data_IF_518824472270
#
_entry.id   IF_518824472270
#
_cell.length_a   1.000
_cell.length_b   1.000
_cell.length_c   1.000
_cell.angle_alpha   90.00
_cell.angle_beta   90.00
_cell.angle_gamma   90.00
#
_symmetry.space_group_name_H-M   'P 1'
#
loop_
_entity.id
_entity.type
_entity.pdbx_description
1 polymer ?
#
# COMPACT_ATOMS: atom_id res chain seq x y z
N UNK A 1 2.23 12.21 -19.90
CA UNK A 1 2.07 10.87 -19.39
C UNK A 1 0.76 9.99 -20.12
N UNK A 2 0.95 8.91 -20.71
CA UNK A 2 -0.20 8.14 -20.64
C UNK A 2 -0.27 7.13 -20.01
N UNK A 3 -1.54 6.45 -19.83
CA UNK A 3 -1.61 5.75 -18.34
C UNK A 3 -0.86 4.63 -18.53
N UNK A 4 -0.20 3.79 -20.03
CA UNK A 4 0.62 2.78 -19.72
C UNK A 4 1.42 3.18 -19.74
N UNK A 5 2.24 4.22 -19.59
CA UNK A 5 3.25 4.67 -19.03
C UNK A 5 3.58 4.66 -17.36
N UNK A 6 2.56 5.58 -17.05
CA UNK A 6 2.51 5.24 -15.55
C UNK A 6 2.31 3.54 -15.28
N UNK A 7 1.18 3.05 -15.52
CA UNK A 7 1.72 1.69 -15.38
C UNK A 7 2.87 0.94 -15.36
N UNK A 8 3.90 1.06 -16.60
CA UNK A 8 5.12 1.20 -16.85
C UNK A 8 6.06 1.66 -15.56
N UNK A 9 5.60 3.22 -15.16
CA UNK A 9 6.49 3.50 -14.22
C UNK A 9 6.28 3.01 -12.41
N UNK A 10 4.87 2.34 -12.67
CA UNK A 10 4.44 1.61 -11.06
C UNK A 10 5.27 0.36 -11.39
N UNK A 11 5.12 -0.43 -12.29
CA UNK A 11 6.14 -1.71 -12.56
C UNK A 11 7.13 -1.40 -12.14
N UNK A 12 8.28 -0.67 -12.59
CA UNK A 12 9.55 -0.15 -12.40
C UNK A 12 9.49 -0.32 -10.84
N UNK A 13 8.82 0.81 -10.03
CA UNK A 13 9.08 0.86 -8.84
C UNK A 13 8.88 -0.27 -8.00
N UNK A 14 7.52 -0.96 -8.17
CA UNK A 14 6.94 -2.16 -7.15
C UNK A 14 7.65 -2.66 -5.95
N UNK A 15 9.24 -3.19 -6.76
CA UNK A 15 9.41 -3.69 -5.34
C UNK A 15 9.74 -3.10 -4.70
N UNK A 16 10.36 -1.65 -4.66
CA UNK A 16 10.91 -0.25 -3.78
C UNK A 16 9.86 -0.19 -2.70
N UNK A 17 8.75 0.25 -3.89
CA UNK A 17 7.25 0.79 -3.00
C UNK A 17 6.84 -0.36 -1.76
N UNK A 18 6.51 -1.75 -2.25
CA UNK A 18 6.27 -2.47 -1.46
C UNK A 18 7.16 -2.71 -0.39
N UNK A 19 8.76 -2.87 -0.73
CA UNK A 19 9.83 -2.93 0.76
C UNK A 19 9.72 -1.95 1.78
N UNK A 20 9.03 -0.38 0.99
CA UNK A 20 9.01 0.50 1.83
C UNK A 20 7.54 0.43 2.77
N UNK A 21 6.99 0.33 2.04
CA UNK A 21 5.44 -0.46 2.64
C UNK A 21 5.80 -1.62 4.13
N UNK A 22 6.39 -2.55 3.79
CA UNK A 22 6.78 -3.88 4.63
C UNK A 22 7.99 -2.86 5.64
N UNK A 23 8.67 -2.38 5.71
CA UNK A 23 9.89 -1.64 6.10
C UNK A 23 8.84 -0.81 7.61
N UNK A 24 8.02 0.11 6.93
CA UNK A 24 7.05 0.93 7.36
C UNK A 24 6.48 0.52 8.37
N UNK A 25 5.33 -0.59 8.13
CA UNK A 25 4.50 -1.46 9.01
C UNK A 25 5.46 -2.77 10.20
N UNK A 26 6.34 -2.66 9.51
CA UNK A 26 7.30 -3.59 10.67
C UNK A 26 7.30 -2.52 11.73
N UNK A 27 8.18 -1.49 11.74
CA UNK A 27 8.72 -0.24 12.14
C UNK A 27 7.53 0.04 13.26
N UNK A 28 5.90 0.71 12.51
CA UNK A 28 4.46 0.92 13.65
C UNK A 28 4.85 -0.85 14.29
N UNK A 29 4.38 -1.87 13.93
CA UNK A 29 4.36 -2.89 14.68
C UNK A 29 5.47 -3.18 15.99
N UNK A 30 6.68 -2.81 15.55
CA UNK A 30 7.40 -2.95 16.96
C UNK A 30 7.41 -1.94 17.94
N UNK A 31 7.00 -0.26 17.17
CA UNK A 31 6.79 0.70 18.48
C UNK A 31 5.54 0.59 19.18
N UNK A 32 4.29 -0.13 18.67
CA UNK A 32 3.41 -0.64 19.32
C UNK A 32 3.29 -1.43 19.65
N UNK A 33 4.43 -2.64 19.54
CA UNK A 33 4.84 -3.70 20.70
C UNK A 33 5.85 -2.88 22.16
N UNK A 34 6.92 -2.10 21.82
CA UNK A 34 7.30 -1.11 22.72
C UNK A 34 6.61 -0.50 23.80
N UNK A 35 5.41 -0.01 23.09
CA UNK A 35 4.44 1.16 24.15
C UNK A 35 3.51 0.25 24.96
N UNK A 36 3.70 -1.06 24.67
CA UNK A 36 2.35 -2.47 25.38
C UNK A 36 3.99 -3.19 26.51
N UNK A 37 5.27 -2.65 26.06
CA UNK A 37 5.86 -3.85 26.64
C UNK A 37 6.00 -4.93 26.43
N UNK A 38 5.84 -5.44 25.41
CA UNK A 38 5.45 -7.00 24.83
C UNK A 38 6.92 -7.06 25.04
N UNK A 39 7.33 -8.55 24.77
CA UNK A 39 8.85 -9.25 24.74
C UNK A 39 8.40 -10.53 23.89
N UNK A 40 8.82 -10.94 23.46
CA UNK A 40 8.77 -12.32 22.93
C UNK A 40 9.46 -12.47 21.55
N UNK A 41 10.38 -13.76 21.51
CA UNK A 41 11.02 -13.89 20.31
C UNK A 41 10.59 -14.16 19.27
N UNK A 42 9.28 -13.82 18.80
CA UNK A 42 8.53 -13.12 17.59
C UNK A 42 9.35 -11.98 17.13
N UNK A 43 9.07 -11.17 18.57
CA UNK A 43 9.43 -9.75 18.19
C UNK A 43 10.78 -9.52 17.88
N UNK A 44 11.41 -10.07 18.68
CA UNK A 44 13.09 -9.89 18.90
C UNK A 44 13.57 -9.95 17.12
N UNK A 45 12.69 -11.67 16.05
CA UNK A 45 12.76 -11.67 14.96
C UNK A 45 12.48 -10.58 14.13
N UNK A 46 11.45 -9.91 14.43
CA UNK A 46 10.96 -8.84 13.60
C UNK A 46 11.97 -7.93 13.68
N UNK A 47 12.49 -7.68 14.89
CA UNK A 47 13.71 -6.78 14.62
C UNK A 47 14.75 -7.01 14.13
N UNK A 48 14.89 -8.06 13.41
CA UNK A 48 15.72 -8.53 12.96
C UNK A 48 15.69 -8.74 11.49
N UNK A 49 14.39 -8.48 10.99
CA UNK A 49 13.58 -8.99 9.46
C UNK A 49 14.16 -7.96 8.73
N UNK A 50 14.99 -7.99 7.79
CA UNK A 50 15.15 -7.20 6.60
C UNK A 50 16.30 -6.50 6.88
N UNK A 51 17.20 -6.99 8.08
CA UNK A 51 18.19 -5.79 8.17
C UNK A 51 19.78 -7.12 8.10
N UNK A 52 19.72 -8.37 8.50
CA UNK A 52 20.33 -9.43 7.72
C UNK A 52 20.39 -10.05 6.45
N UNK A 53 18.84 -10.17 5.94
CA UNK A 53 18.34 -10.92 5.31
C UNK A 53 17.79 -10.25 3.85
N UNK A 54 17.57 -10.33 2.72
CA UNK A 54 16.73 -9.84 1.71
C UNK A 54 15.65 -9.69 1.50
N UNK A 55 14.42 -8.95 1.69
CA UNK A 55 12.76 -9.50 1.75
C UNK A 55 12.39 -9.93 0.61
N UNK A 56 11.64 -10.94 1.02
CA UNK A 56 10.92 -11.67 -0.32
C UNK A 56 9.40 -10.55 -0.21
N UNK A 57 9.29 -10.01 -1.11
CA UNK A 57 7.97 -8.91 -1.52
C UNK A 57 7.17 -9.65 -2.46
N UNK A 58 7.50 -10.35 -3.03
CA UNK A 58 6.34 -10.83 -4.27
C UNK A 58 5.24 -11.14 -3.50
N UNK A 59 5.11 -12.04 -2.55
CA UNK A 59 3.82 -12.16 -1.93
C UNK A 59 2.53 -11.07 -2.21
N UNK A 60 3.35 -9.97 -1.70
CA UNK A 60 2.36 -8.64 -2.09
C UNK A 60 2.19 -7.64 -3.22
N UNK A 61 3.09 -8.66 -4.20
CA UNK A 61 3.19 -7.93 -5.62
C UNK A 61 1.55 -7.83 -6.32
N UNK A 62 0.90 -9.20 -5.87
CA UNK A 62 -0.49 -9.17 -6.29
C UNK A 62 -1.44 -8.03 -5.66
N UNK A 63 -1.78 -8.11 -4.27
CA UNK A 63 -2.17 -6.98 -3.73
C UNK A 63 -1.84 -5.72 -4.32
N UNK A 64 -0.67 -5.44 -4.34
CA UNK A 64 -0.04 -3.96 -4.90
C UNK A 64 -0.61 -3.67 -5.84
N UNK A 65 -0.89 -4.67 -7.13
CA UNK A 65 -1.41 -4.26 -8.52
C UNK A 65 -2.96 -4.23 -8.10
N UNK A 66 -3.89 -4.35 -7.38
CA UNK A 66 -4.72 -3.85 -7.08
C UNK A 66 -4.91 -2.07 -6.61
N UNK A 67 -4.12 -1.94 -5.86
CA UNK A 67 -4.00 -0.33 -5.20
C UNK A 67 -3.47 0.37 -6.71
N UNK A 68 -2.56 0.01 -7.75
CA UNK A 68 -2.08 1.32 -8.47
C UNK A 68 -2.86 1.23 -9.56
N UNK A 69 -3.98 0.03 -9.96
CA UNK A 69 -4.78 0.00 -11.04
C UNK A 69 -5.68 0.68 -10.45
N UNK A 70 -6.24 0.67 -8.99
CA UNK A 70 -7.33 1.82 -8.69
C UNK A 70 -6.70 3.12 -8.37
N UNK A 71 -5.72 3.76 -8.24
CA UNK A 71 -4.93 4.87 -8.50
C UNK A 71 -5.50 5.04 -10.35
N UNK A 72 -5.01 4.33 -10.97
CA UNK A 72 -4.74 4.56 -12.72
C UNK A 72 -6.63 4.64 -12.92
N UNK A 73 -7.09 3.97 -12.13
CA UNK A 73 -9.28 4.31 -12.54
C UNK A 73 -9.13 5.00 -12.33
N UNK A 74 -9.48 5.15 -11.22
CA UNK A 74 -9.97 6.39 -10.02
C UNK A 74 -9.97 7.75 -10.21
N UNK A 75 -8.29 7.95 -10.43
CA UNK A 75 -7.77 9.50 -9.55
C UNK A 75 -6.96 9.27 -11.05
N UNK A 76 -6.13 9.15 -12.02
CA UNK A 76 -5.64 9.25 -13.52
C UNK A 76 -6.55 9.42 -14.58
N UNK A 77 -7.29 8.58 -14.80
CA UNK A 77 -7.62 8.10 -16.06
C UNK A 77 -9.04 9.72 -16.40
N UNK A 78 -9.35 9.53 -15.27
CA UNK A 78 -10.75 11.02 -15.21
C UNK A 78 -9.48 12.31 -15.18
N UNK A 79 -8.87 12.50 -15.03
CA UNK A 79 -8.01 13.71 -15.32
C UNK A 79 -7.02 13.76 -16.53
N UNK A 80 -6.84 12.54 -16.80
CA UNK A 80 -6.02 12.51 -18.63
C UNK A 80 -7.00 12.98 -19.37
N UNK A 81 -8.36 12.62 -19.40
CA UNK A 81 -9.52 12.94 -20.51
C UNK A 81 -9.92 14.48 -20.70
N UNK A 82 -9.85 14.91 -19.12
CA UNK A 82 -9.58 16.48 -19.48
C UNK A 82 -8.73 17.45 -19.63
N UNK A 83 -7.46 16.84 -19.74
CA UNK A 83 -6.19 17.70 -20.21
C UNK A 83 -5.61 17.76 -21.53
N UNK A 84 -5.21 18.69 -22.43
CA UNK A 84 -4.92 18.68 -23.97
C UNK A 84 -3.39 18.26 -23.59
N UNK A 85 -2.84 18.54 -22.48
CA UNK A 85 -1.57 18.31 -22.43
C UNK A 85 -1.36 17.58 -21.72
N UNK A 86 -0.67 16.29 -22.07
CA UNK A 86 -0.03 14.99 -21.03
C UNK A 86 0.54 15.50 -19.71
N UNK A 87 0.35 15.56 -18.41
CA UNK A 87 -0.13 16.12 -17.25
C UNK A 87 1.57 15.86 -16.87
N UNK A 88 2.27 17.28 -16.86
CA UNK A 88 3.68 17.22 -16.33
C UNK A 88 3.60 16.67 -14.84
N UNK A 89 4.54 16.05 -14.88
CA UNK A 89 5.18 15.31 -13.37
C UNK A 89 4.25 14.31 -12.83
N UNK A 90 3.68 13.46 -13.63
CA UNK A 90 2.19 12.10 -12.94
C UNK A 90 3.21 11.17 -11.90
N UNK A 91 4.69 10.75 -12.30
CA UNK A 91 5.33 10.15 -11.72
C UNK A 91 5.84 10.84 -10.21
N UNK A 92 5.61 11.93 -10.21
CA UNK A 92 5.82 12.72 -8.77
C UNK A 92 4.52 12.70 -7.95
N UNK A 93 3.55 12.83 -8.76
CA UNK A 93 2.16 12.83 -7.90
C UNK A 93 1.85 11.76 -7.73
N UNK A 94 2.22 10.59 -8.46
CA UNK A 94 1.88 8.97 -7.86
C UNK A 94 3.08 8.86 -6.80
N UNK A 95 4.44 9.13 -6.68
CA UNK A 95 4.90 9.30 -5.34
C UNK A 95 4.63 10.22 -4.43
N UNK A 96 4.26 11.39 -4.42
CA UNK A 96 3.13 11.84 -2.96
C UNK A 96 2.41 11.24 -2.93
N UNK A 97 1.32 10.52 -3.94
CA UNK A 97 0.18 10.04 -3.30
C UNK A 97 0.81 8.74 -2.29
N UNK A 98 1.27 7.85 -2.99
CA UNK A 98 1.84 6.65 -2.76
C UNK A 98 2.43 7.11 -0.88
N UNK A 99 3.02 7.60 -1.20
CA UNK A 99 4.28 7.26 0.11
C UNK A 99 3.44 8.56 1.07
N UNK A 100 2.93 9.72 0.89
CA UNK A 100 2.34 10.57 1.62
C UNK A 100 0.93 10.46 1.99
N UNK A 101 -0.03 9.75 1.16
CA UNK A 101 -1.39 9.80 1.74
C UNK A 101 -1.65 8.33 1.58
N UNK A 102 -1.69 7.37 0.63
CA UNK A 102 -2.10 6.33 0.58
C UNK A 102 -1.45 5.28 1.97
N UNK A 103 0.24 5.41 1.73
CA UNK A 103 0.86 4.63 3.17
C UNK A 103 0.33 5.23 4.31
N UNK A 104 0.07 6.01 4.92
CA UNK A 104 -0.18 6.49 5.93
C UNK A 104 -1.89 6.03 6.23
N UNK A 105 -2.75 6.12 5.53
CA UNK A 105 -4.25 5.48 5.76
C UNK A 105 -4.08 3.96 5.91
N UNK A 106 -2.95 3.15 5.03
CA UNK A 106 -2.93 1.57 4.95
C UNK A 106 -2.36 1.11 6.30
N UNK A 107 -1.23 2.23 7.13
CA UNK A 107 -0.83 1.39 7.84
C UNK A 107 -1.41 2.16 9.17
N UNK A 108 -2.46 2.83 8.99
CA UNK A 108 -3.73 3.07 10.30
C UNK A 108 -4.40 1.63 10.98
N UNK A 109 -4.69 0.84 9.76
CA UNK A 109 -5.31 -0.41 10.15
C UNK A 109 -3.95 -1.45 10.76
N UNK A 110 -4.32 -1.92 12.20
CA UNK A 110 -3.84 -2.77 12.75
C UNK A 110 -3.55 -4.29 11.67
N UNK A 111 -4.70 -4.82 10.76
CA UNK A 111 -4.86 -5.73 10.42
C UNK A 111 -4.54 -5.74 9.38
N UNK A 112 -4.21 -4.29 8.35
CA UNK A 112 -3.12 -4.67 7.12
C UNK A 112 -1.83 -4.25 7.61
N UNK A 113 -1.48 -3.80 8.76
CA UNK A 113 -0.04 -3.99 9.34
C UNK A 113 -0.02 -5.37 9.56
N UNK A 114 -0.21 -6.00 9.85
CA UNK A 114 -0.38 -7.49 10.10
C UNK A 114 -0.36 -8.59 9.53
N UNK A 115 -1.35 -8.50 8.13
CA UNK A 115 -0.85 -9.17 7.19
C UNK A 115 -0.33 -8.72 6.29
N UNK A 116 0.15 -7.87 6.09
CA UNK A 116 1.48 -7.08 5.44
C UNK A 116 2.69 -7.89 6.04
N UNK A 117 3.28 -7.66 7.21
CA UNK A 117 4.11 -8.70 7.71
C UNK A 117 3.71 -10.61 7.84
N UNK A 118 2.63 -10.81 8.06
CA UNK A 118 2.43 -12.25 8.26
C UNK A 118 2.78 -12.86 6.09
N UNK A 119 2.33 -11.93 5.35
CA UNK A 119 2.01 -12.07 3.65
C UNK A 119 3.85 -12.57 3.38
N UNK A 120 4.64 -11.79 4.15
CA UNK A 120 5.97 -11.73 3.70
C UNK A 120 6.91 -12.61 5.16
N UNK A 121 5.91 -13.34 5.76
CA UNK A 121 6.52 -14.40 6.66
C UNK A 121 7.64 -13.65 7.82
N UNK A 122 7.10 -12.24 7.92
CA UNK A 122 7.98 -11.56 8.91
C UNK A 122 7.40 -11.82 10.71
N UNK A 123 6.08 -12.18 10.57
CA UNK A 123 5.32 -12.57 11.82
C UNK A 123 4.85 -14.29 11.70
N UNK A 124 4.59 -14.89 12.89
CA UNK A 124 3.77 -15.78 12.62
C UNK A 124 2.66 -15.99 11.60
N UNK A 125 2.19 -17.07 10.79
CA UNK A 125 1.17 -17.38 9.78
C UNK A 125 1.22 -18.45 10.27
N UNK A 126 -0.17 -19.60 9.75
CA UNK A 126 -0.07 -20.71 9.40
C UNK A 126 -0.53 -20.91 8.16
N UNK A 127 -1.12 -19.92 7.69
CA UNK A 127 -1.43 -19.71 6.29
C UNK A 127 -1.28 -18.45 5.49
N UNK A 128 0.10 -17.68 5.59
CA UNK A 128 0.70 -16.93 4.81
C UNK A 128 0.19 -16.17 3.75
N UNK A 129 0.04 -17.04 2.78
CA UNK A 129 -1.04 -16.69 1.07
C UNK A 129 -2.29 -16.33 1.60
N UNK A 130 -2.67 -16.73 2.67
CA UNK A 130 -4.27 -16.47 2.92
C UNK A 130 -3.84 -14.65 3.35
N UNK A 131 -3.43 -14.30 3.71
CA UNK A 131 -2.97 -12.67 4.36
C UNK A 131 -2.53 -11.84 2.72
N UNK A 132 -2.11 -12.20 2.11
CA UNK A 132 -1.92 -11.86 0.68
C UNK A 132 -3.36 -11.63 0.52
N UNK A 133 -4.22 -13.02 -0.17
CA UNK A 133 -5.10 -12.79 -0.66
C UNK A 133 -6.41 -11.87 0.25
N UNK A 134 -6.53 -11.53 1.34
CA UNK A 134 -6.81 -10.97 2.59
C UNK A 134 -6.95 -9.45 2.23
N UNK A 135 -5.62 -9.05 1.99
CA UNK A 135 -4.96 -7.76 1.73
C UNK A 135 -5.73 -7.49 0.19
N UNK A 136 -5.50 -8.36 -0.68
CA UNK A 136 -6.00 -8.05 -2.30
C UNK A 136 -7.39 -7.59 -2.01
N UNK A 137 -8.42 -8.05 -1.66
CA UNK A 137 -9.78 -8.28 -1.07
C UNK A 137 -10.07 -6.70 -0.50
N UNK A 138 -9.23 -6.29 0.86
CA UNK A 138 -9.30 -5.09 1.76
C UNK A 138 -8.89 -4.10 1.01
N UNK A 139 -7.95 -3.87 -0.38
CA UNK A 139 -7.50 -3.01 -1.07
C UNK A 139 -8.76 -2.82 -2.35
N UNK A 140 -9.01 -3.99 -2.72
CA UNK A 140 -10.60 -4.09 -3.92
C UNK A 140 -11.97 -3.24 -2.98
N UNK A 141 -11.74 -3.32 -2.30
CA UNK A 141 -13.32 -3.18 -1.46
C UNK A 141 -13.01 -1.43 -0.45
N UNK A 142 -11.72 -0.86 -0.11
CA UNK A 142 -11.56 0.37 0.70
C UNK A 142 -12.12 1.24 -0.26
N UNK A 143 -12.18 2.56 0.60
CA UNK A 143 -12.39 3.99 -0.17
C UNK A 143 -10.75 4.15 -0.32
N UNK A 144 -10.49 5.11 -1.46
CA UNK A 144 -9.32 5.39 -1.97
C UNK A 144 -9.11 6.99 -1.17
N UNK A 145 -7.95 7.18 -0.87
CA UNK A 145 -7.67 8.45 -0.24
C UNK A 145 -8.22 9.75 -1.26
N UNK A 146 -8.79 10.91 -1.26
CA UNK A 146 -9.53 11.53 -2.23
C UNK A 146 -10.46 11.22 -2.75
N UNK A 147 -10.93 9.65 -2.43
CA UNK A 147 -12.24 9.50 -3.01
C UNK A 147 -13.37 9.68 -2.43
N UNK A 148 -14.67 9.91 -2.95
CA UNK A 148 -15.99 9.93 -2.18
C UNK A 148 -16.19 8.33 -1.90
N UNK A 149 -16.83 7.69 -0.35
CA UNK A 149 -17.31 6.57 -0.74
C UNK A 149 -18.49 6.86 -1.17
N UNK A 150 -18.77 5.80 -1.97
CA UNK A 150 -19.93 5.56 -2.65
C UNK A 150 -21.31 5.39 -2.16
N UNK A 151 -20.94 5.73 -0.55
CA UNK A 151 -22.43 5.75 0.13
C UNK A 151 -22.22 6.94 0.71
N UNK A 152 -21.32 7.62 0.42
CA UNK A 152 -21.88 9.08 1.30
C UNK A 152 -22.93 9.86 0.24
N UNK A 153 -23.63 10.21 1.20
CA UNK A 153 -24.52 11.30 0.66
C UNK A 153 -24.77 12.69 0.29
N UNK A 154 -23.36 12.86 -0.07
CA UNK A 154 -22.92 14.77 -0.08
C UNK A 154 -22.81 14.93 -1.23
N UNK A 155 -23.41 15.34 -2.12
CA UNK A 155 -24.11 15.60 -3.58
C UNK A 155 -22.66 16.10 -4.17
N UNK A 156 -22.51 15.62 -5.36
CA UNK A 156 -21.50 16.71 -6.35
C UNK A 156 -21.28 18.23 -6.05
N UNK A 157 -21.04 18.72 -5.15
CA UNK A 157 -20.89 20.48 -4.96
C UNK A 157 -20.31 21.03 -6.77
N UNK A 158 -21.33 21.19 -7.57
CA UNK A 158 -20.57 21.80 -8.37
C UNK A 158 -19.82 23.44 -8.57
N UNK A 159 -18.93 23.72 -8.68
CA UNK A 159 -18.15 25.20 -8.47
C UNK A 159 -18.03 25.51 -10.07
#
# INVERSE_FOLDING_TARGET
>A
MHIDELREFQRQGVTQDVFGLVMTCRRRFLNAAQLLELRSDAISKLATFGVDAPVDVWPLLGPFNVLTERYATQLFSPQESLLQVPSEKQDEKWGIYFHHILVPQLIASDEVVRNVLRAVRALPSRHPEQAAVALGQHFAEMTLPETRPPWAPEDAVDY
#
